data_IF_679456853789
#
_entry.id   IF_679456853789
#
_cell.length_a   1.000
_cell.length_b   1.000
_cell.length_c   1.000
_cell.angle_alpha   90.00
_cell.angle_beta   90.00
_cell.angle_gamma   90.00
#
_symmetry.space_group_name_H-M   'P 1'
#
loop_
_entity.id
_entity.type
_entity.pdbx_description
1 polymer ?
#
# COMPACT_ATOMS: atom_id res chain seq x y z
N UNK A 1 -7.54 -21.30 -43.63
CA UNK A 1 -6.85 -20.30 -42.66
C UNK A 1 -6.70 -20.70 -41.19
N UNK A 2 -5.56 -20.36 -41.15
CA UNK A 2 -5.54 -20.14 -39.64
C UNK A 2 -5.05 -18.92 -39.03
N UNK A 3 -6.63 -18.22 -38.50
CA UNK A 3 -6.47 -16.75 -37.74
C UNK A 3 -5.66 -16.90 -36.60
N UNK A 4 -4.52 -16.16 -36.41
CA UNK A 4 -3.61 -15.60 -34.91
C UNK A 4 -4.49 -14.76 -34.18
N UNK A 5 -5.30 -14.93 -33.54
CA UNK A 5 -5.88 -14.13 -32.30
C UNK A 5 -4.29 -14.22 -31.89
N UNK A 6 -3.75 -12.77 -32.11
CA UNK A 6 -3.03 -11.99 -31.30
C UNK A 6 -4.06 -11.22 -30.05
N UNK A 7 -3.92 -12.15 -28.98
CA UNK A 7 -4.24 -11.36 -27.50
C UNK A 7 -3.28 -9.83 -27.11
N UNK A 8 -3.24 -9.15 -27.48
CA UNK A 8 -2.67 -8.12 -27.14
C UNK A 8 -3.32 -7.76 -25.42
N UNK A 9 -2.55 -8.33 -24.59
CA UNK A 9 -2.43 -8.16 -23.28
C UNK A 9 -1.89 -6.72 -22.77
N UNK A 10 -3.27 -5.91 -23.00
CA UNK A 10 -3.23 -4.67 -22.83
C UNK A 10 -3.01 -5.09 -20.81
N UNK A 11 -1.52 -4.87 -20.54
CA UNK A 11 -1.35 -4.43 -18.84
C UNK A 11 -2.05 -3.48 -18.68
N UNK A 12 -3.12 -3.27 -17.64
CA UNK A 12 -3.28 -2.13 -17.20
C UNK A 12 -2.47 -1.26 -17.01
N UNK A 13 -2.51 0.13 -16.82
CA UNK A 13 -1.62 1.36 -15.85
C UNK A 13 -1.48 0.06 -14.41
N UNK A 14 -0.23 0.15 -14.69
CA UNK A 14 0.06 -0.30 -13.11
C UNK A 14 -0.43 0.96 -12.07
N UNK A 15 -1.24 1.02 -10.71
CA UNK A 15 -1.64 2.19 -9.84
C UNK A 15 -0.14 2.95 -9.54
N UNK A 16 -0.02 4.18 -9.93
CA UNK A 16 0.93 4.80 -9.37
C UNK A 16 0.94 4.75 -8.02
N UNK A 17 1.69 4.22 -7.57
CA UNK A 17 1.91 4.65 -5.58
C UNK A 17 1.61 6.15 -5.54
N UNK A 18 0.19 6.20 -5.03
CA UNK A 18 0.06 7.14 -4.33
C UNK A 18 0.90 8.17 -3.24
N UNK A 19 1.30 9.03 -3.78
CA UNK A 19 2.59 9.83 -3.43
C UNK A 19 1.98 9.73 -1.49
N UNK A 20 2.95 9.12 -0.45
CA UNK A 20 3.19 9.38 1.02
C UNK A 20 3.10 10.85 1.23
N UNK A 21 1.88 10.65 1.68
CA UNK A 21 1.34 12.43 2.37
C UNK A 21 2.55 12.96 3.05
N UNK A 22 2.77 14.59 3.26
CA UNK A 22 3.78 14.59 3.82
C UNK A 22 3.17 14.73 5.62
N UNK A 23 3.65 13.80 6.26
CA UNK A 23 3.06 14.19 7.67
C UNK A 23 3.99 15.20 8.62
N UNK A 24 3.12 15.89 9.09
CA UNK A 24 3.54 17.34 10.37
C UNK A 24 4.38 16.33 11.71
N UNK A 25 5.40 17.35 11.86
CA UNK A 25 5.96 16.39 13.37
C UNK A 25 5.32 16.56 14.31
N UNK A 26 4.30 17.10 14.37
CA UNK A 26 3.07 17.07 15.18
C UNK A 26 2.00 16.22 15.36
N UNK A 27 2.07 15.41 14.14
CA UNK A 27 0.71 14.69 13.83
C UNK A 27 1.58 12.74 13.75
N UNK A 28 2.74 12.43 13.81
CA UNK A 28 3.74 12.08 13.97
C UNK A 28 2.94 11.16 15.43
N UNK A 29 3.27 9.91 15.35
CA UNK A 29 3.11 9.18 16.68
C UNK A 29 4.17 7.78 16.63
N UNK A 30 4.46 8.06 17.80
CA UNK A 30 5.19 6.92 18.47
C UNK A 30 4.69 5.21 18.85
N UNK A 31 4.87 4.02 18.95
CA UNK A 31 3.73 3.10 19.82
C UNK A 31 3.31 3.78 21.19
N UNK A 32 4.45 4.76 21.82
CA UNK A 32 3.85 5.29 22.79
C UNK A 32 2.60 5.65 23.20
N UNK A 33 3.01 7.23 22.42
CA UNK A 33 1.92 8.01 21.98
C UNK A 33 0.50 7.63 21.08
N UNK A 34 0.30 6.56 20.58
CA UNK A 34 -0.59 6.17 19.66
C UNK A 34 -1.88 5.89 20.45
N UNK A 35 -2.76 6.54 20.11
CA UNK A 35 -4.35 6.53 20.74
C UNK A 35 -5.03 5.64 20.11
N UNK A 36 -6.43 5.24 20.92
CA UNK A 36 -7.39 4.11 20.37
C UNK A 36 -8.39 4.88 18.96
N UNK A 37 -7.95 6.25 18.85
CA UNK A 37 -8.56 6.86 17.13
C UNK A 37 -7.97 7.33 16.46
N UNK A 38 -6.00 6.99 16.49
CA UNK A 38 -5.43 7.07 15.89
C UNK A 38 -4.83 6.61 14.76
N UNK A 39 -4.67 6.84 13.28
CA UNK A 39 -4.29 6.24 12.32
C UNK A 39 -3.13 5.25 12.43
N UNK A 40 -3.16 4.08 12.70
CA UNK A 40 -2.16 2.88 12.67
C UNK A 40 -1.04 2.84 11.34
N UNK A 41 -1.23 3.31 10.54
CA UNK A 41 -0.27 3.17 9.46
C UNK A 41 0.96 3.75 9.29
N UNK A 42 1.78 2.14 9.30
CA UNK A 42 3.56 2.48 9.61
C UNK A 42 4.16 3.10 8.43
N UNK A 43 5.00 4.38 8.90
CA UNK A 43 5.96 5.27 8.06
C UNK A 43 7.48 4.91 8.51
N UNK A 44 8.04 4.35 7.04
CA UNK A 44 9.13 4.36 7.73
C UNK A 44 10.02 2.51 8.08
N UNK A 45 11.25 2.34 8.22
CA UNK A 45 11.56 1.07 8.51
C UNK A 45 11.11 0.91 10.32
N UNK A 46 10.75 -0.11 10.75
CA UNK A 46 10.41 -0.26 11.91
C UNK A 46 11.44 -0.20 13.25
N UNK A 47 13.02 -0.37 12.24
CA UNK A 47 14.23 -0.32 12.91
C UNK A 47 14.89 0.75 13.23
N UNK A 48 14.07 1.97 12.61
CA UNK A 48 14.58 3.32 12.16
C UNK A 48 14.22 4.32 13.43
N UNK A 49 15.21 5.01 13.58
CA UNK A 49 14.60 6.18 14.33
C UNK A 49 13.48 7.01 13.72
N UNK A 50 13.37 7.51 12.19
CA UNK A 50 12.01 8.06 11.73
C UNK A 50 11.01 7.55 11.67
N UNK A 51 11.00 6.04 12.04
CA UNK A 51 9.89 4.79 12.66
C UNK A 51 8.58 5.98 13.24
N UNK A 52 7.36 6.20 12.11
CA UNK A 52 6.21 6.88 13.21
C UNK A 52 4.81 6.36 12.68
N UNK A 53 3.88 6.25 12.86
CA UNK A 53 2.82 6.78 12.38
C UNK A 53 1.86 7.22 12.30
N UNK A 54 0.92 7.99 11.72
CA UNK A 54 -0.11 8.64 10.62
C UNK A 54 -0.17 9.61 11.51
N UNK A 55 -1.21 8.93 12.77
CA UNK A 55 -1.81 10.00 13.70
C UNK A 55 -3.08 10.80 13.73
N UNK A 56 -2.80 10.46 12.40
CA UNK A 56 -4.18 11.65 12.38
C UNK A 56 -5.77 10.61 12.39
N UNK A 57 -6.76 11.20 12.96
CA UNK A 57 -8.17 10.39 12.87
C UNK A 57 -8.38 9.35 12.61
N UNK A 58 -8.66 8.23 12.87
CA UNK A 58 -9.16 7.01 12.12
C UNK A 58 -10.60 7.21 11.76
N UNK A 59 -11.38 6.36 10.39
CA UNK A 59 -12.49 5.97 10.12
C UNK A 59 -13.01 5.15 11.17
N UNK A 60 -14.47 5.25 10.96
CA UNK A 60 -15.02 4.38 11.78
C UNK A 60 -15.10 2.88 11.19
N UNK A 61 -15.00 1.85 12.24
CA UNK A 61 -14.72 0.58 12.21
C UNK A 61 -13.42 0.27 11.36
N UNK A 62 -12.23 1.07 11.27
CA UNK A 62 -10.95 1.22 10.29
C UNK A 62 -10.02 1.49 11.26
N UNK A 63 -8.41 0.97 11.42
CA UNK A 63 -7.76 1.20 11.92
C UNK A 63 -6.69 2.34 11.34
N UNK A 64 -7.36 2.74 10.27
CA UNK A 64 -6.59 4.07 9.25
C UNK A 64 -7.40 5.35 9.17
N UNK A 65 -6.79 6.32 8.96
CA UNK A 65 -7.71 7.74 8.39
C UNK A 65 -7.94 6.70 6.90
N UNK A 66 -9.28 8.22 6.50
CA UNK A 66 -9.48 7.92 4.46
C UNK A 66 -8.13 7.84 3.57
N UNK A 67 -7.25 8.52 3.88
CA UNK A 67 -5.72 8.31 3.09
C UNK A 67 -5.26 6.73 2.74
N UNK A 68 -5.37 6.46 4.19
CA UNK A 68 -4.82 5.24 4.27
C UNK A 68 -5.69 3.88 4.06
N UNK A 69 -6.66 3.99 4.34
CA UNK A 69 -8.00 3.14 4.17
C UNK A 69 -7.93 2.76 3.03
N UNK A 70 -8.02 3.72 1.81
CA UNK A 70 -7.48 3.78 0.63
C UNK A 70 -6.71 2.87 0.07
N UNK A 71 -5.09 3.26 0.77
CA UNK A 71 -3.87 2.61 0.32
C UNK A 71 -4.05 1.29 0.82
N UNK A 72 -4.75 0.43 1.95
CA UNK A 72 -4.56 -0.54 2.46
C UNK A 72 -5.73 -1.68 1.59
N UNK A 73 -6.36 -0.63 0.97
CA UNK A 73 -7.92 -1.79 0.07
C UNK A 73 -7.25 -1.63 -1.35
N UNK A 74 -6.23 -1.44 -1.67
CA UNK A 74 -5.90 -1.39 -3.59
C UNK A 74 -5.28 -2.80 -3.38
N UNK A 75 -6.00 -3.21 -4.44
CA UNK A 75 -6.15 -4.66 -5.25
C UNK A 75 -4.70 -5.40 -4.98
N UNK A 76 -4.15 -6.43 -4.83
CA UNK A 76 -3.03 -6.60 -4.74
C UNK A 76 -2.98 -7.70 -6.47
N UNK A 77 -1.80 -7.26 -6.60
CA UNK A 77 -1.65 -7.77 -8.16
C UNK A 77 -1.26 -9.11 -8.34
N UNK A 78 -2.23 -10.10 -9.14
CA UNK A 78 -2.28 -11.09 -9.15
C UNK A 78 -0.92 -11.76 -9.33
N UNK A 79 0.30 -12.37 -8.47
CA UNK A 79 1.22 -12.96 -8.46
C UNK A 79 1.40 -14.29 -9.65
N UNK A 80 2.25 -13.27 -10.50
CA UNK A 80 2.60 -13.94 -11.89
C UNK A 80 3.27 -15.55 -11.03
N UNK A 81 3.08 -16.36 -11.52
CA UNK A 81 3.94 -17.33 -11.32
C UNK A 81 4.44 -17.92 -12.49
N UNK A 82 5.48 -17.07 -12.74
CA UNK A 82 6.36 -17.82 -13.64
C UNK A 82 6.85 -18.95 -13.50
N UNK A 83 6.29 -20.19 -14.11
CA UNK A 83 7.12 -21.56 -14.12
C UNK A 83 8.42 -21.02 -15.59
N UNK A 84 9.70 -21.42 -15.50
CA UNK A 84 10.52 -21.35 -16.25
C UNK A 84 10.32 -22.98 -17.01
N UNK A 85 9.73 -22.18 -18.14
CA UNK A 85 9.62 -23.49 -19.53
C UNK A 85 11.31 -23.58 -19.73
N UNK A 86 11.74 -25.11 -19.30
CA UNK A 86 12.89 -25.88 -19.95
C UNK A 86 13.96 -25.12 -19.85
N UNK A 87 14.75 -25.81 -18.91
CA UNK A 87 16.32 -26.13 -19.39
C UNK A 87 16.42 -28.15 -19.61
N UNK A 88 16.53 -28.49 -20.57
CA UNK A 88 17.61 -29.68 -20.91
C UNK A 88 16.50 -30.44 -21.17
#
# INVERSE_FOLDING_TARGET
MKVRFMFSVRKPPMPVPLPEPVIPLEQRKSIETLMAHDCRWPIGDPQSADFHFCGKQKVDGHPYCDFHVRRANQPTRPRTVSYPLLAG
#
